data_IF_271697630607
#
_entry.id   IF_271697630607
#
_cell.length_a   1.000
_cell.length_b   1.000
_cell.length_c   1.000
_cell.angle_alpha   90.00
_cell.angle_beta   90.00
_cell.angle_gamma   90.00
#
_symmetry.space_group_name_H-M   'P 1'
#
loop_
_entity.id
_entity.type
_entity.pdbx_description
1 polymer ?
#
# COMPACT_ATOMS: atom_id res chain seq x y z
N UNK A 1 -8.81 -5.45 13.67
CA UNK A 1 -8.06 -4.42 14.04
C UNK A 1 -7.79 -3.76 12.77
N UNK A 2 -7.62 -2.57 13.36
CA UNK A 2 -6.74 -1.52 12.13
C UNK A 2 -5.52 -1.64 11.97
N UNK A 3 -5.66 -1.21 10.34
CA UNK A 3 -4.01 -1.84 10.24
C UNK A 3 -2.80 -0.60 10.79
N UNK A 4 -1.82 -0.89 11.19
CA UNK A 4 -0.76 -0.15 11.74
C UNK A 4 0.38 -0.05 11.22
N UNK A 5 0.70 1.16 10.33
CA UNK A 5 1.61 1.39 9.16
C UNK A 5 2.59 2.14 9.84
N UNK A 6 3.78 1.52 9.74
CA UNK A 6 5.03 2.41 10.15
C UNK A 6 6.14 2.68 8.92
N UNK A 7 6.75 3.61 9.08
CA UNK A 7 7.42 4.14 8.32
C UNK A 7 8.82 3.32 8.04
N UNK A 8 8.79 2.85 6.48
CA UNK A 8 9.75 1.94 6.70
C UNK A 8 11.51 2.31 5.91
N UNK A 9 11.30 3.43 5.30
CA UNK A 9 12.87 4.46 5.36
C UNK A 9 12.37 5.83 5.50
N UNK A 10 13.64 6.09 6.18
CA UNK A 10 13.27 7.79 6.44
C UNK A 10 13.92 9.01 5.41
N UNK A 11 13.79 8.50 4.51
CA UNK A 11 14.27 9.28 2.94
C UNK A 11 12.88 8.95 1.90
N UNK A 12 12.46 7.67 2.07
CA UNK A 12 11.58 7.75 1.38
C UNK A 12 9.90 7.45 2.00
N UNK A 13 9.34 8.21 1.83
CA UNK A 13 8.12 8.02 2.00
C UNK A 13 7.12 6.66 1.50
N UNK A 14 7.52 5.47 2.53
CA UNK A 14 6.80 4.23 2.34
C UNK A 14 6.81 4.12 3.47
N UNK A 15 5.62 3.31 3.69
CA UNK A 15 4.55 2.72 5.34
C UNK A 15 4.22 1.39 4.62
N UNK A 16 4.58 0.26 6.08
CA UNK A 16 4.27 -0.70 5.66
C UNK A 16 3.34 -0.98 6.46
N UNK A 17 2.55 -1.82 6.74
CA UNK A 17 1.48 -2.92 7.21
C UNK A 17 1.59 -4.33 6.72
N UNK A 18 1.23 -5.37 7.87
CA UNK A 18 0.49 -6.72 7.85
C UNK A 18 -0.45 -7.28 8.76
N UNK A 19 -0.95 -7.50 8.03
CA UNK A 19 -2.02 -8.27 8.88
C UNK A 19 -2.86 -10.03 8.32
N UNK A 20 -2.72 -10.67 8.59
CA UNK A 20 -3.64 -12.26 8.37
C UNK A 20 -2.80 -12.35 7.37
N UNK A 21 -1.78 -12.86 7.31
CA UNK A 21 -0.40 -13.36 6.16
C UNK A 21 -0.43 -12.42 5.13
N UNK A 22 -1.09 -11.18 5.17
CA UNK A 22 -1.03 -10.58 4.31
C UNK A 22 -0.02 -8.91 4.49
N UNK A 23 0.93 -8.36 3.26
CA UNK A 23 1.32 -7.46 3.30
C UNK A 23 1.09 -6.10 2.89
N UNK A 24 0.69 -5.10 3.38
CA UNK A 24 0.52 -3.78 2.64
C UNK A 24 1.17 -3.25 2.01
N UNK A 25 1.86 -2.23 1.70
CA UNK A 25 3.00 -0.85 1.13
C UNK A 25 1.92 -0.19 0.92
N UNK A 26 2.06 1.54 1.21
CA UNK A 26 1.85 2.48 0.38
C UNK A 26 3.38 3.38 0.38
N UNK A 27 3.31 3.54 -0.97
CA UNK A 27 4.41 5.02 -1.08
C UNK A 27 3.82 6.47 -1.98
N UNK A 28 4.66 7.30 -1.31
CA UNK A 28 4.03 8.37 -1.86
C UNK A 28 5.25 8.80 -3.41
N UNK A 29 4.36 9.05 -4.61
CA UNK A 29 5.20 8.97 -5.68
C UNK A 29 5.44 10.65 -6.00
N UNK A 30 6.43 10.94 -5.99
CA UNK A 30 6.58 12.64 -6.50
C UNK A 30 7.01 12.61 -7.94
N UNK A 31 6.34 13.54 -8.56
CA UNK A 31 6.34 14.42 -9.75
C UNK A 31 8.18 14.20 -10.04
N UNK A 32 8.57 14.55 -9.06
CA UNK A 32 10.32 15.46 -9.08
C UNK A 32 10.98 13.94 -8.59
N UNK A 33 10.81 13.08 -7.97
CA UNK A 33 11.47 12.02 -8.00
C UNK A 33 11.95 11.55 -9.07
N UNK A 34 13.42 10.47 -8.45
CA UNK A 34 14.39 9.51 -9.53
C UNK A 34 13.39 8.72 -9.99
N UNK A 35 12.09 8.55 -9.92
CA UNK A 35 11.24 7.09 -10.19
C UNK A 35 10.13 7.68 -11.25
N UNK A 36 9.59 6.62 -12.11
CA UNK A 36 8.29 6.61 -12.75
C UNK A 36 7.49 8.27 -13.21
N UNK A 37 8.34 8.75 -14.15
CA UNK A 37 7.01 10.03 -14.24
C UNK A 37 5.71 10.05 -14.53
N UNK A 38 5.24 9.86 -13.65
CA UNK A 38 3.62 9.78 -13.31
C UNK A 38 2.60 10.57 -12.48
N UNK A 39 1.84 10.58 -11.71
CA UNK A 39 0.68 11.64 -11.16
C UNK A 39 1.11 11.50 -9.63
N UNK A 40 1.59 12.76 -9.22
CA UNK A 40 1.93 12.39 -7.66
C UNK A 40 0.76 11.95 -6.98
N UNK A 41 1.38 11.24 -6.43
CA UNK A 41 -0.19 10.46 -4.91
C UNK A 41 0.74 9.18 -4.49
N UNK A 42 -0.16 8.74 -3.46
CA UNK A 42 -0.06 7.66 -2.82
C UNK A 42 -0.92 6.55 -2.92
N UNK A 43 0.58 5.33 -3.71
CA UNK A 43 0.68 4.16 -4.66
C UNK A 43 -0.01 2.75 -3.18
N UNK A 44 -0.54 2.39 -3.31
CA UNK A 44 -1.44 1.51 -2.56
C UNK A 44 -0.74 0.25 -2.65
N UNK A 45 -0.22 -0.88 -2.16
CA UNK A 45 -0.26 -2.25 -3.11
C UNK A 45 -0.33 -2.82 -1.87
N UNK A 46 -0.41 -4.75 -2.18
CA UNK A 46 -0.46 -5.31 -1.44
C UNK A 46 0.49 -6.89 -1.96
N UNK A 47 0.45 -7.68 -0.52
CA UNK A 47 1.11 -9.44 -1.06
C UNK A 47 0.79 -10.58 -0.07
N UNK A 48 0.81 -11.45 -0.24
CA UNK A 48 0.56 -13.07 0.13
C UNK A 48 2.07 -12.89 0.80
N UNK A 49 2.19 -12.90 2.41
CA UNK A 49 3.36 -12.92 3.16
C UNK A 49 4.07 -14.29 2.32
N UNK A 50 3.47 -15.31 2.71
CA UNK A 50 3.99 -16.65 2.80
C UNK A 50 3.90 -17.27 1.59
N UNK A 51 3.77 -16.30 0.08
CA UNK A 51 3.50 -16.99 -1.42
C UNK A 51 4.59 -16.35 -2.38
N UNK A 52 5.16 -16.10 -1.81
CA UNK A 52 6.57 -14.97 -2.32
C UNK A 52 6.25 -14.52 -3.58
N UNK A 53 4.94 -13.89 -4.10
CA UNK A 53 4.31 -13.33 -4.85
C UNK A 53 4.59 -11.68 -4.98
N UNK A 54 4.66 -11.14 -6.29
CA UNK A 54 5.27 -9.93 -6.28
C UNK A 54 3.71 -9.02 -5.50
N UNK A 55 3.70 -7.93 -5.50
CA UNK A 55 2.97 -7.07 -5.04
C UNK A 55 1.85 -6.33 -6.02
N UNK A 56 0.45 -6.78 -5.58
CA UNK A 56 -0.24 -6.32 -6.30
C UNK A 56 -0.89 -4.86 -5.54
N UNK A 57 -1.00 -3.82 -7.21
CA UNK A 57 -1.20 -2.28 -6.80
C UNK A 57 -3.20 -2.37 -6.86
N UNK A 58 -3.25 -2.08 -5.87
CA UNK A 58 -4.52 -1.74 -5.47
C UNK A 58 -5.33 -0.50 -6.42
N UNK A 59 -6.35 -1.07 -6.94
CA UNK A 59 -7.35 -0.70 -7.80
C UNK A 59 -7.54 1.06 -7.25
N UNK A 60 -7.63 2.04 -8.10
CA UNK A 60 -7.59 3.57 -7.82
C UNK A 60 -6.85 4.18 -7.27
N UNK A 61 -5.16 3.89 -7.33
CA UNK A 61 -4.13 4.15 -7.02
C UNK A 61 -3.69 4.70 -8.56
N UNK A 62 -2.94 5.79 -8.22
CA UNK A 62 -2.66 6.70 -6.68
C UNK A 62 -3.53 7.67 -6.27
N UNK A 63 -3.69 7.77 -5.00
CA UNK A 63 -4.61 8.01 -4.50
C UNK A 63 -4.05 9.23 -3.77
N UNK A 64 -4.93 10.53 -3.37
CA UNK A 64 -4.34 11.72 -3.14
C UNK A 64 -4.23 12.06 -2.06
N UNK A 65 -4.45 11.48 -0.59
CA UNK A 65 -3.97 10.82 0.71
C UNK A 65 -3.62 9.97 1.12
N UNK A 66 -3.27 9.97 2.18
CA UNK A 66 -2.93 8.88 3.00
C UNK A 66 -3.91 8.31 3.45
N UNK A 67 -4.54 8.87 3.55
CA UNK A 67 -6.18 8.49 4.87
C UNK A 67 -6.64 7.37 3.55
N UNK A 68 -6.70 8.09 2.52
CA UNK A 68 -7.48 7.43 0.99
C UNK A 68 -6.97 5.98 0.99
N UNK A 69 -5.82 6.24 0.83
CA UNK A 69 -4.71 4.69 0.31
C UNK A 69 -4.89 3.89 1.89
N UNK A 70 -5.08 4.41 2.92
CA UNK A 70 -4.92 3.56 4.67
C UNK A 70 -6.36 2.60 4.11
N UNK A 71 -7.57 3.34 3.77
CA UNK A 71 -8.61 2.90 3.66
C UNK A 71 -8.76 1.86 2.71
N UNK A 72 -8.20 1.95 1.63
CA UNK A 72 -8.14 1.52 0.49
C UNK A 72 -7.47 -0.14 0.63
N UNK A 73 -6.56 -0.22 1.59
CA UNK A 73 -5.80 -0.87 2.10
C UNK A 73 -7.00 -2.03 3.07
N UNK A 74 -7.34 -0.90 3.99
CA UNK A 74 -8.19 -1.86 4.65
C UNK A 74 -9.49 -2.59 4.61
N UNK A 75 -10.23 -1.91 3.21
CA UNK A 75 -10.72 -2.40 2.74
C UNK A 75 -10.58 -3.71 1.64
N UNK A 76 -9.13 -3.54 0.97
CA UNK A 76 -8.52 -4.62 0.91
C UNK A 76 -8.44 -5.91 1.16
N UNK A 77 -8.30 -5.77 2.99
CA UNK A 77 -7.96 -6.70 3.79
C UNK A 77 -9.00 -7.38 3.78
N UNK A 78 -10.40 -6.57 3.93
CA UNK A 78 -11.83 -7.23 4.24
C UNK A 78 -12.34 -7.71 3.48
N UNK A 79 -11.82 -7.35 1.89
CA UNK A 79 -12.28 -8.40 0.39
C UNK A 79 -11.48 -9.72 0.96
N UNK A 80 -9.90 -9.29 0.77
CA UNK A 80 -9.17 -11.09 0.82
C UNK A 80 -9.64 -11.61 2.03
N UNK A 81 -9.89 -11.26 3.25
CA UNK A 81 -10.40 -12.42 4.45
C UNK A 81 -12.11 -12.47 4.28
N UNK A 82 -12.78 -11.98 3.35
CA UNK A 82 -13.87 -12.57 2.96
C UNK A 82 -13.96 -13.36 1.98
N UNK A 83 -12.75 -13.75 0.97
CA UNK A 83 -12.73 -14.67 0.06
C UNK A 83 -12.09 -15.90 0.33
N UNK A 84 -11.90 -16.05 1.31
CA UNK A 84 -11.36 -17.09 2.38
C UNK A 84 -12.00 -17.77 3.55
#
# INVERSE_FOLDING_TARGET
MPLQFQRAVEKMEIWSANSDGYSFVISYESPAGPGFHGRAGYLASWRPVYEGRSAIRITGSPFKTFDEAEAACDAMLKLLMSEN
#
